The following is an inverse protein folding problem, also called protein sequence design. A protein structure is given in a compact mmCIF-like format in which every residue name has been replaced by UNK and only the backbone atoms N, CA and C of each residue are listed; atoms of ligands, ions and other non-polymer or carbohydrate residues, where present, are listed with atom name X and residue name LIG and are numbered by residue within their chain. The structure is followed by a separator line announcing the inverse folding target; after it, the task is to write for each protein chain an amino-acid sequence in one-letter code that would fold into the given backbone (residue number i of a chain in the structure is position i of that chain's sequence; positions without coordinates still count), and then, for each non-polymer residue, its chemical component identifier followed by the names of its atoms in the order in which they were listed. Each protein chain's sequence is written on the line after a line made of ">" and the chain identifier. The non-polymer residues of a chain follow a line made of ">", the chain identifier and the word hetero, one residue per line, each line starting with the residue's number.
data_IF_796977933767
#
_entry.id   IF_796977933767
#
_cell.length_a   1.000
_cell.length_b   1.000
_cell.length_c   1.000
_cell.angle_alpha   90.00
_cell.angle_beta   90.00
_cell.angle_gamma   90.00
#
_symmetry.space_group_name_H-M   'P 1'
#
loop_
_entity.id
_entity.type
_entity.pdbx_description
1 polymer ?
#
# COMPACT_ATOMS: atom_id res chain seq x y z
N UNK A 1 -13.14 23.01 3.79
CA UNK A 1 -12.90 22.56 2.90
C UNK A 1 -11.95 21.37 2.83
N UNK A 2 -10.74 21.53 3.23
CA UNK A 2 -9.57 20.23 3.49
C UNK A 2 -10.33 19.69 4.68
N UNK A 3 -10.37 20.14 5.79
CA UNK A 3 -10.85 19.62 7.25
C UNK A 3 -12.06 18.43 6.95
N UNK A 4 -13.05 19.25 6.36
CA UNK A 4 -14.23 18.24 5.88
C UNK A 4 -14.01 16.93 5.16
N UNK A 5 -12.69 16.63 3.96
CA UNK A 5 -12.65 15.86 3.26
C UNK A 5 -11.83 14.91 4.18
N UNK A 6 -10.61 15.58 5.02
CA UNK A 6 -10.21 14.53 6.06
C UNK A 6 -11.29 13.90 7.12
N UNK A 7 -12.02 14.35 7.42
CA UNK A 7 -13.35 13.79 8.49
C UNK A 7 -14.04 12.75 7.84
N UNK A 8 -14.54 12.70 6.43
CA UNK A 8 -15.05 12.39 5.86
C UNK A 8 -14.51 11.11 5.36
N UNK A 9 -12.84 11.01 4.97
CA UNK A 9 -11.86 10.24 4.95
C UNK A 9 -12.28 9.17 6.42
N UNK A 10 -11.56 9.97 7.14
CA UNK A 10 -11.95 9.19 8.83
C UNK A 10 -13.22 8.28 8.92
N UNK A 11 -14.54 8.46 8.48
CA UNK A 11 -15.26 8.67 8.60
C UNK A 11 -15.83 7.08 7.89
N UNK A 12 -15.10 7.19 6.71
CA UNK A 12 -15.28 6.25 5.61
C UNK A 12 -14.43 5.02 5.90
N UNK A 13 -13.26 5.17 6.60
CA UNK A 13 -12.25 4.09 7.41
C UNK A 13 -12.90 4.06 8.96
N UNK A 14 -13.28 4.10 9.64
CA UNK A 14 -14.58 3.69 10.39
C UNK A 14 -14.89 2.87 10.44
N UNK A 15 -15.89 3.17 8.97
CA UNK A 15 -16.76 2.31 8.29
C UNK A 15 -16.70 0.76 7.94
N UNK A 16 -15.02 1.20 7.52
CA UNK A 16 -14.52 -1.00 7.01
C UNK A 16 -14.14 -1.41 8.19
N UNK A 17 -13.88 -0.74 9.28
CA UNK A 17 -13.26 -1.75 10.58
C UNK A 17 -11.85 -1.83 10.82
N UNK A 18 -11.40 -2.58 9.21
CA UNK A 18 -10.09 -2.79 8.96
C UNK A 18 -9.71 -2.84 7.61
N UNK A 19 -7.82 -2.50 7.45
CA UNK A 19 -7.91 -2.18 5.96
C UNK A 19 -6.57 -2.62 5.85
N UNK A 20 -6.01 -3.19 4.58
CA UNK A 20 -5.00 -3.25 4.14
C UNK A 20 -4.56 -2.14 3.11
N UNK A 21 -3.59 -1.37 3.11
CA UNK A 21 -3.37 -0.12 2.43
C UNK A 21 -1.78 -0.58 1.28
N UNK A 22 -2.33 -0.78 0.00
CA UNK A 22 -1.04 -0.57 -0.98
C UNK A 22 0.16 0.61 -1.03
N UNK A 23 1.11 0.67 0.08
CA UNK A 23 1.68 1.71 0.48
C UNK A 23 2.67 1.35 -1.11
N UNK A 24 3.60 3.02 -1.19
CA UNK A 24 4.27 3.66 -2.16
C UNK A 24 5.53 3.74 -1.55
N UNK A 25 5.22 5.00 -0.17
CA UNK A 25 6.05 6.19 0.32
C UNK A 25 5.72 6.95 -0.56
N UNK A 26 4.76 7.34 -1.72
CA UNK A 26 3.87 8.27 -1.71
C UNK A 26 3.16 9.45 -1.14
N UNK A 27 3.39 10.66 -1.31
CA UNK A 27 2.60 11.14 -0.24
C UNK A 27 0.85 11.45 0.06
N UNK A 28 0.39 10.45 -1.34
CA UNK A 28 -1.24 9.93 -1.23
C UNK A 28 -1.48 9.16 -0.21
N UNK A 29 -0.12 7.67 -0.68
CA UNK A 29 -0.57 6.55 0.17
C UNK A 29 0.21 6.47 1.83
N UNK A 30 1.22 7.48 1.94
CA UNK A 30 1.58 8.45 3.26
C UNK A 30 0.20 9.13 3.89
N UNK A 31 -0.05 9.65 3.53
CA UNK A 31 -1.44 10.29 3.93
C UNK A 31 -2.76 9.05 4.54
N UNK A 32 -2.71 8.37 3.42
CA UNK A 32 -3.91 7.23 3.31
C UNK A 32 -3.67 6.24 4.69
N UNK A 33 -2.13 5.40 4.71
CA UNK A 33 -1.16 4.41 5.46
C UNK A 33 -1.84 5.53 7.51
N UNK A 34 -1.00 6.71 7.12
CA UNK A 34 -0.96 7.31 8.52
C UNK A 34 -2.37 7.37 9.21
N UNK A 35 -3.56 8.16 8.25
CA UNK A 35 -5.00 8.34 8.69
C UNK A 35 -5.92 7.22 9.13
N UNK A 36 -5.50 5.97 8.31
CA UNK A 36 -5.88 4.67 8.50
C UNK A 36 -5.36 4.24 9.85
N UNK A 37 -4.17 4.63 10.09
CA UNK A 37 -3.38 3.94 11.54
C UNK A 37 -4.13 5.08 12.74
N UNK A 38 -3.94 6.29 12.24
CA UNK A 38 -4.70 6.80 13.29
C UNK A 38 -6.47 6.81 13.64
N UNK A 39 -6.83 5.83 13.02
CA UNK A 39 -8.40 5.77 13.21
C UNK A 39 -8.99 4.45 13.34
N UNK A 40 -7.87 3.07 13.61
CA UNK A 40 -7.98 2.39 13.32
C UNK A 40 -6.62 1.27 14.16
N UNK A 41 -6.32 2.16 14.32
CA UNK A 41 -4.99 1.12 15.28
C UNK A 41 -4.48 0.08 14.34
N UNK A 42 -4.32 -0.77 15.42
CA UNK A 42 -3.41 -2.36 14.81
C UNK A 42 -4.40 -2.68 13.77
N UNK A 43 -5.53 -2.08 13.36
CA UNK A 43 -6.54 -3.00 12.51
C UNK A 43 -6.29 -2.57 11.39
N UNK A 44 -4.84 -2.27 11.03
CA UNK A 44 -4.77 -1.65 9.50
C UNK A 44 -3.34 -2.38 9.17
N UNK A 45 -3.20 -2.59 8.10
CA UNK A 45 -1.57 -2.92 7.71
C UNK A 45 -1.31 -2.09 6.15
N UNK A 46 -0.21 -1.79 6.26
CA UNK A 46 0.54 -0.93 5.28
C UNK A 46 1.49 -2.00 4.57
N UNK A 47 1.60 -2.50 3.19
CA UNK A 47 2.01 -3.14 2.36
C UNK A 47 3.13 -2.56 1.08
N UNK A 48 4.55 -2.82 1.13
CA UNK A 48 5.11 -2.19 -0.02
C UNK A 48 5.66 -3.29 -0.70
N UNK A 49 5.96 -3.42 -1.77
CA UNK A 49 6.31 -4.57 -2.78
C UNK A 49 7.71 -3.33 -2.76
N UNK A 50 8.78 -4.82 -2.17
CA UNK A 50 10.04 -4.48 -2.72
C UNK A 50 10.00 -5.00 -4.16
N UNK A 51 10.65 -4.92 -5.08
CA UNK A 51 10.69 -5.04 -6.62
C UNK A 51 12.29 -4.41 -6.96
N UNK A 52 12.14 -4.77 -8.03
CA UNK A 52 13.36 -4.20 -8.77
C UNK A 52 13.14 -3.10 -9.75
N UNK A 53 12.43 -2.50 -9.61
CA UNK A 53 11.07 -1.50 -10.24
C UNK A 53 10.79 -0.38 -9.51
N UNK A 54 11.40 -0.60 -7.91
CA UNK A 54 11.76 0.23 -7.24
C UNK A 54 12.58 1.01 -6.56
N UNK A 55 13.30 2.34 -6.98
CA UNK A 55 14.35 2.76 -6.40
C UNK A 55 14.87 2.49 -5.10
N UNK A 56 15.86 1.71 -4.51
CA UNK A 56 16.57 1.63 -3.32
C UNK A 56 16.15 3.05 -2.37
N UNK A 57 16.59 4.17 -2.97
CA UNK A 57 16.38 5.74 -1.83
C UNK A 57 14.80 5.71 -1.93
N UNK A 58 14.01 5.38 -2.38
CA UNK A 58 12.62 5.46 -2.51
C UNK A 58 12.26 4.26 -1.22
N UNK A 59 12.77 3.12 -1.22
CA UNK A 59 12.14 2.00 -0.36
C UNK A 59 12.74 2.42 0.90
N UNK A 60 14.16 2.80 1.16
CA UNK A 60 14.41 3.20 2.55
C UNK A 60 13.22 4.14 2.82
N UNK A 61 13.26 5.77 2.03
CA UNK A 61 12.63 6.37 2.55
C UNK A 61 11.05 6.18 3.03
N UNK A 62 10.60 5.47 2.42
CA UNK A 62 9.43 5.00 2.42
C UNK A 62 9.05 4.18 3.77
N UNK A 63 10.34 3.12 4.23
CA UNK A 63 10.21 2.46 5.48
C UNK A 63 10.68 3.76 6.20
N UNK A 64 11.49 4.74 6.26
CA UNK A 64 11.30 5.76 7.39
C UNK A 64 10.47 6.64 7.89
N UNK A 65 9.32 6.80 6.96
CA UNK A 65 8.32 7.48 6.88
C UNK A 65 6.98 6.18 7.93
N UNK A 66 7.36 5.19 7.76
CA UNK A 66 6.53 4.37 7.93
C UNK A 66 7.08 4.41 9.50
N UNK A 67 8.45 4.35 9.81
CA UNK A 67 8.86 4.43 11.18
C UNK A 67 8.47 5.45 11.97
N UNK A 68 8.52 6.42 11.63
CA UNK A 68 8.49 7.97 11.92
C UNK A 68 7.13 8.05 12.63
N UNK A 69 5.74 7.85 11.56
CA UNK A 69 4.27 8.05 12.06
C UNK A 69 4.15 6.60 12.55
N UNK A 70 4.72 5.12 13.01
CA UNK A 70 4.55 4.33 13.74
C UNK A 70 3.25 3.40 13.11
N UNK A 71 3.07 3.61 11.70
CA UNK A 71 1.96 2.83 11.11
C UNK A 71 2.53 0.97 10.72
N UNK A 72 2.24 0.06 11.08
CA UNK A 72 2.64 -1.25 10.95
C UNK A 72 2.98 -0.88 8.98
N UNK A 73 4.08 -1.90 9.08
CA UNK A 73 4.68 -1.70 7.64
C UNK A 73 5.10 -3.13 7.09
N UNK A 74 4.46 -3.95 6.15
CA UNK A 74 5.16 -4.97 5.76
C UNK A 74 5.45 -5.31 4.42
N UNK A 75 6.55 -5.75 4.00
CA UNK A 75 7.29 -5.94 2.91
C UNK A 75 7.14 -6.89 2.44
N UNK A 76 6.32 -6.82 1.08
CA UNK A 76 6.62 -8.51 -0.07
C UNK A 76 7.58 -8.07 -0.87
N UNK A 77 7.88 -9.67 -1.43
CA UNK A 77 8.54 -9.75 -2.83
C UNK A 77 7.58 -9.17 -3.84
N UNK A 78 7.71 -8.80 -4.90
CA UNK A 78 6.91 -8.81 -6.79
C UNK A 78 7.64 -9.85 -7.33
N UNK A 79 7.07 -10.37 -8.43
CA UNK A 79 7.82 -11.22 -9.57
C UNK A 79 7.84 -10.58 -11.11
N UNK A 80 7.39 -9.12 -11.12
CA UNK A 80 6.92 -8.43 -12.45
C UNK A 80 7.94 -8.57 -13.34
N UNK A 81 9.08 -8.81 -12.91
CA UNK A 81 10.32 -9.16 -14.10
C UNK A 81 10.52 -10.48 -14.72
N UNK A 82 9.76 -11.49 -13.94
CA UNK A 82 9.65 -12.93 -14.43
C UNK A 82 8.74 -12.49 -15.55
N UNK A 83 7.61 -11.92 -15.60
CA UNK A 83 6.51 -11.86 -16.97
C UNK A 83 7.32 -11.06 -18.00
N UNK A 84 7.29 -11.60 -18.84
CA UNK A 84 7.92 -11.44 -20.33
C UNK A 84 6.99 -10.23 -20.66
N UNK A 85 5.56 -9.84 -20.41
CA UNK A 85 4.49 -9.03 -21.17
C UNK A 85 5.27 -7.63 -20.00
N UNK A 86 5.56 -7.72 -18.97
CA UNK A 86 6.45 -6.42 -18.47
C UNK A 86 7.43 -6.23 -18.51
N UNK A 87 8.64 -6.78 -19.26
CA UNK A 87 9.89 -6.75 -19.44
C UNK A 87 10.09 -6.44 -20.92
N UNK A 88 8.80 -6.69 -21.60
CA UNK A 88 9.07 -6.55 -23.46
C UNK A 88 8.36 -4.44 -23.08
N UNK A 89 8.81 -4.31 -21.96
CA UNK A 89 8.18 -2.61 -21.35
C UNK A 89 7.38 -2.15 -22.39
N UNK A 90 5.73 -2.44 -22.97
CA UNK A 90 4.73 -2.30 -23.56
C UNK A 90 4.12 -0.81 -22.81
N UNK A 91 3.24 -0.01 -23.61
CA UNK A 91 2.68 1.19 -22.87
C UNK A 91 1.99 0.71 -22.11
N UNK A 92 1.31 -0.55 -21.60
CA UNK A 92 0.41 -1.17 -20.49
C UNK A 92 1.31 -1.74 -19.40
N UNK A 93 2.78 -1.56 -19.35
CA UNK A 93 3.58 -2.17 -18.50
C UNK A 93 3.09 -2.24 -17.52
N UNK A 94 3.06 -0.99 -16.86
CA UNK A 94 1.99 -0.80 -15.59
C UNK A 94 1.02 -1.77 -14.80
N UNK A 95 -0.08 -1.92 -16.10
CA UNK A 95 -1.30 -3.03 -15.95
C UNK A 95 -0.15 -4.36 -15.32
N UNK A 96 0.60 -4.92 -15.79
CA UNK A 96 1.54 -6.13 -15.30
C UNK A 96 1.85 -5.71 -14.01
N UNK A 97 2.61 -4.88 -13.98
CA UNK A 97 3.27 -4.61 -12.62
C UNK A 97 1.93 -4.56 -11.24
N UNK A 98 1.18 -3.57 -11.52
CA UNK A 98 -0.18 -3.31 -10.82
C UNK A 98 -0.84 -5.03 -10.42
N UNK A 99 -0.94 -5.27 -11.47
CA UNK A 99 -1.63 -6.85 -11.67
C UNK A 99 -0.54 -7.69 -10.37
N UNK A 100 0.58 -7.87 -10.85
CA UNK A 100 1.23 -8.77 -10.17
C UNK A 100 1.15 -8.38 -8.74
N UNK A 101 1.07 -6.90 -8.14
CA UNK A 101 0.71 -6.62 -6.57
C UNK A 101 -0.23 -6.64 -6.34
N UNK A 102 -1.64 -6.69 -6.61
CA UNK A 102 -2.59 -6.75 -6.08
C UNK A 102 -2.55 -8.57 -6.09
N UNK A 103 -2.44 -8.96 -7.26
CA UNK A 103 -2.39 -10.68 -6.67
C UNK A 103 -1.54 -11.27 -5.29
N UNK A 104 -0.35 -10.32 -5.41
CA UNK A 104 0.00 -10.50 -3.95
C UNK A 104 -0.31 -10.17 -2.52
N UNK A 105 -1.17 -9.11 -2.35
CA UNK A 105 -2.16 -8.48 -2.25
C UNK A 105 -3.36 -8.86 -1.52
N UNK A 106 -4.11 -9.46 -2.24
CA UNK A 106 -4.88 -10.04 -2.07
C UNK A 106 -5.17 -11.53 -1.03
N UNK A 107 -4.47 -12.33 -1.29
CA UNK A 107 -3.95 -13.77 -0.01
C UNK A 107 -3.67 -12.82 1.13
N UNK A 108 -2.90 -11.69 1.58
CA UNK A 108 -2.68 -11.45 2.40
C UNK A 108 -3.72 -10.74 2.96
N UNK A 109 -4.62 -9.67 2.24
CA UNK A 109 -5.48 -9.15 2.91
C UNK A 109 -6.97 -10.39 3.10
N UNK A 110 -7.25 -11.68 2.64
CA UNK A 110 -8.12 -12.45 2.94
C UNK A 110 -7.34 -13.15 4.31
N UNK A 111 -6.25 -13.97 4.46
CA UNK A 111 -5.09 -14.26 5.54
C UNK A 111 -5.42 -12.94 6.53
N UNK A 112 -5.11 -11.96 6.49
CA UNK A 112 -5.52 -11.21 7.32
C UNK A 112 -6.69 -11.13 8.25
N UNK A 113 -7.94 -11.30 7.09
CA UNK A 113 -9.08 -10.99 8.10
C UNK A 113 -8.93 -9.02 7.73
N UNK A 114 -8.46 -8.62 6.76
CA UNK A 114 -8.59 -7.05 6.63
C UNK A 114 -9.91 -7.41 5.79
N UNK A 115 -11.37 -6.04 5.87
CA UNK A 115 -12.30 -5.93 5.66
C UNK A 115 -11.98 -5.54 3.92
N UNK A 116 -11.28 -4.41 3.97
CA UNK A 116 -10.81 -3.88 2.24
C UNK A 116 -9.62 -3.57 2.35
N UNK A 117 -8.80 -4.36 0.75
CA UNK A 117 -7.65 -3.88 0.18
C UNK A 117 -7.84 -2.40 -0.44
#
# INVERSE_FOLDING_TARGET
>A
MADEKLNRLRDILRGYESCLVAYSGGVDSVLLAHVAHEVLGDQMLAVIADSPSLPRREFTEAREIAEAHGFPLRIIQTEEFANPDYTANPVNRCYFCKHELFTRLEPIAIDGGFAVL
#
